data_IF_534706281920
#
_entry.id   IF_534706281920
#
_cell.length_a   1.000
_cell.length_b   1.000
_cell.length_c   1.000
_cell.angle_alpha   90.00
_cell.angle_beta   90.00
_cell.angle_gamma   90.00
#
_symmetry.space_group_name_H-M   'P 1'
#
loop_
_entity.id
_entity.type
_entity.pdbx_description
1 polymer ?
#
# COMPACT_ATOMS: atom_id res chain seq x y z
N UNK A 1 2.66 -10.02 -8.07
CA UNK A 1 3.52 -9.32 -7.28
C UNK A 1 4.31 -9.79 -6.10
N UNK A 2 3.36 -9.38 -5.33
CA UNK A 2 3.73 -8.91 -3.86
C UNK A 2 4.90 -10.43 -3.08
N UNK A 3 4.46 -11.96 -4.33
CA UNK A 3 6.08 -12.72 -3.66
C UNK A 3 7.73 -11.97 -4.03
N UNK A 4 7.56 -10.89 -4.24
CA UNK A 4 9.01 -10.43 -4.47
C UNK A 4 9.28 -9.98 -3.10
N UNK A 5 8.14 -9.69 -2.51
CA UNK A 5 8.62 -8.32 -1.38
C UNK A 5 8.68 -9.63 -0.20
N UNK A 6 7.56 -10.73 -0.23
CA UNK A 6 8.36 -12.48 0.88
C UNK A 6 9.00 -12.58 0.55
N UNK A 7 9.65 -13.11 -0.70
CA UNK A 7 10.89 -13.38 -1.09
C UNK A 7 12.08 -12.72 -0.61
N UNK A 8 11.58 -11.55 -0.27
CA UNK A 8 12.96 -10.19 -0.26
C UNK A 8 13.21 -10.31 1.29
N UNK A 9 11.79 -10.58 2.48
CA UNK A 9 11.81 -10.59 3.73
C UNK A 9 11.97 -11.94 4.01
N UNK A 10 12.07 -13.26 3.49
CA UNK A 10 12.74 -14.57 3.90
C UNK A 10 14.52 -14.25 3.92
N UNK A 11 14.84 -13.52 2.92
CA UNK A 11 16.07 -13.91 2.62
C UNK A 11 16.60 -12.76 3.81
N UNK A 12 16.02 -12.04 4.35
CA UNK A 12 16.22 -11.23 5.29
C UNK A 12 16.60 -11.77 6.71
N UNK A 13 15.43 -12.65 7.20
CA UNK A 13 14.83 -13.24 7.78
C UNK A 13 16.01 -14.09 8.39
N UNK A 14 16.06 -15.00 7.37
CA UNK A 14 17.25 -16.18 7.21
C UNK A 14 19.13 -15.48 7.68
N UNK A 15 19.00 -14.50 7.27
CA UNK A 15 20.51 -13.72 7.62
C UNK A 15 20.29 -13.01 9.30
N UNK A 16 19.44 -12.65 9.66
CA UNK A 16 19.14 -12.15 10.64
C UNK A 16 18.68 -13.35 12.00
N UNK A 17 18.17 -14.43 11.55
CA UNK A 17 18.21 -15.06 12.49
C UNK A 17 17.14 -15.41 13.60
N UNK A 18 15.98 -14.42 13.12
CA UNK A 18 15.12 -14.08 13.96
C UNK A 18 13.97 -13.76 13.17
N UNK A 19 12.58 -13.73 13.62
CA UNK A 19 11.48 -13.00 13.00
C UNK A 19 11.32 -11.79 12.69
N UNK A 20 11.75 -11.16 11.51
CA UNK A 20 12.32 -9.58 10.90
C UNK A 20 10.75 -8.40 11.31
N UNK A 21 9.89 -9.57 11.70
CA UNK A 21 8.61 -8.49 11.63
C UNK A 21 8.43 -7.99 12.95
N UNK A 22 9.44 -8.60 14.02
CA UNK A 22 9.40 -7.81 15.14
C UNK A 22 10.34 -6.25 15.57
N UNK A 23 11.01 -6.28 14.82
CA UNK A 23 11.91 -5.01 14.86
C UNK A 23 11.15 -4.10 13.65
N UNK A 24 9.69 -4.13 13.12
CA UNK A 24 8.94 -3.34 13.17
C UNK A 24 7.91 -2.09 14.02
N UNK A 25 8.34 -0.97 14.06
CA UNK A 25 7.41 -0.63 15.19
C UNK A 25 6.02 0.21 14.59
N UNK A 26 6.66 0.77 13.22
CA UNK A 26 5.54 1.05 12.22
C UNK A 26 4.86 0.23 10.73
N UNK A 27 4.35 -0.01 10.27
CA UNK A 27 4.07 -0.60 8.94
C UNK A 27 3.09 0.39 8.30
N UNK A 28 3.46 0.50 6.76
CA UNK A 28 2.22 0.77 6.23
C UNK A 28 2.40 -0.14 4.83
N UNK A 29 1.03 -0.34 4.09
CA UNK A 29 1.12 -1.00 3.19
C UNK A 29 -0.10 -0.67 2.31
N UNK A 30 -0.05 -1.02 0.92
CA UNK A 30 -0.65 -0.35 -0.24
C UNK A 30 -0.89 -1.30 -0.81
N UNK A 31 -1.98 -2.04 -1.18
CA UNK A 31 -2.62 -2.86 -1.81
C UNK A 31 -2.01 -4.61 -1.78
N UNK A 32 -1.08 -5.06 -2.30
CA UNK A 32 -0.43 -6.48 -2.11
C UNK A 32 0.25 -6.34 -0.73
N UNK A 33 0.89 -4.54 -0.10
CA UNK A 33 1.13 -4.64 0.68
C UNK A 33 0.84 -4.54 2.09
N UNK A 34 -0.54 -3.83 2.07
CA UNK A 34 -1.64 -4.44 2.62
C UNK A 34 -1.80 -5.58 3.31
N UNK A 35 -1.96 -6.32 2.55
CA UNK A 35 -2.28 -8.08 2.71
C UNK A 35 -1.29 -8.71 3.17
N UNK A 36 0.35 -8.22 3.00
CA UNK A 36 1.26 -8.69 3.93
C UNK A 36 1.57 -8.07 5.09
N UNK A 37 1.68 -6.69 5.60
CA UNK A 37 1.72 -6.30 6.73
C UNK A 37 0.69 -6.76 7.21
N UNK A 38 -0.80 -6.53 6.82
CA UNK A 38 -1.87 -7.18 7.97
C UNK A 38 -1.53 -8.29 8.47
N UNK A 39 -1.44 -9.54 7.45
CA UNK A 39 -1.16 -10.91 7.62
C UNK A 39 -0.05 -11.18 8.57
N UNK A 40 1.33 -10.27 8.80
CA UNK A 40 2.19 -10.69 9.80
C UNK A 40 1.58 -10.10 10.91
N UNK A 41 0.80 -9.23 10.52
CA UNK A 41 0.32 -8.41 12.45
C UNK A 41 -0.84 -9.42 13.01
N UNK A 42 -1.54 -9.82 12.15
CA UNK A 42 -2.36 -11.10 12.85
C UNK A 42 -1.84 -12.04 13.07
N UNK A 43 -0.44 -12.29 13.31
CA UNK A 43 0.45 -13.16 13.76
C UNK A 43 0.80 -14.74 12.68
N UNK A 44 0.72 -14.03 11.35
CA UNK A 44 1.12 -15.27 10.06
C UNK A 44 2.83 -15.16 9.94
N UNK A 45 3.50 -15.89 9.81
CA UNK A 45 4.59 -15.81 9.79
C UNK A 45 4.94 -15.82 7.74
N UNK A 46 5.99 -15.40 7.25
CA UNK A 46 6.14 -15.26 6.14
C UNK A 46 6.37 -16.57 4.87
N UNK A 47 6.16 -17.63 5.74
CA UNK A 47 5.87 -18.76 4.42
C UNK A 47 4.56 -18.88 4.74
N UNK A 48 3.49 -18.75 5.91
CA UNK A 48 1.88 -18.94 5.27
C UNK A 48 1.84 -17.41 4.85
N UNK A 49 2.45 -16.43 4.76
CA UNK A 49 2.15 -15.45 3.67
C UNK A 49 2.48 -15.42 2.27
N UNK A 50 3.30 -16.29 2.06
CA UNK A 50 3.96 -16.79 0.75
C UNK A 50 2.85 -18.27 0.29
N UNK A 51 2.16 -18.55 1.01
CA UNK A 51 1.25 -19.71 0.51
C UNK A 51 -0.21 -19.38 0.83
N UNK A 52 0.17 -18.46 1.40
CA UNK A 52 -1.44 -17.43 0.97
C UNK A 52 -1.06 -16.49 0.02
N UNK A 53 -0.05 -15.94 -0.43
CA UNK A 53 0.00 -15.00 -1.91
C UNK A 53 -0.35 -16.35 -3.20
N UNK A 54 0.45 -17.42 -2.66
CA UNK A 54 0.14 -18.29 -4.12
C UNK A 54 -1.27 -18.97 -4.17
N UNK A 55 -2.54 -19.03 -3.08
CA UNK A 55 -3.40 -19.16 -3.23
C UNK A 55 -4.24 -18.36 -3.78
N UNK A 56 -4.11 -16.90 -3.77
CA UNK A 56 -4.40 -15.99 -4.07
C UNK A 56 -4.51 -15.67 -5.89
N UNK A 57 -2.84 -16.27 -6.24
CA UNK A 57 -3.28 -16.13 -7.75
C UNK A 57 -4.38 -17.58 -7.83
N UNK A 58 -4.33 -18.38 -7.72
CA UNK A 58 -5.02 -19.22 -8.43
C UNK A 58 -6.60 -19.45 -7.73
N UNK A 59 -6.87 -18.87 -6.58
CA UNK A 59 -8.60 -18.84 -6.44
C UNK A 59 -8.95 -17.22 -6.85
N UNK A 60 -8.33 -16.20 -7.16
CA UNK A 60 -8.80 -15.22 -7.08
C UNK A 60 -8.63 -14.46 -8.63
N UNK A 61 -7.28 -15.40 -9.51
CA UNK A 61 -7.12 -14.59 -10.56
C UNK A 61 -7.18 -15.99 -11.72
N UNK A 62 -8.36 -16.71 -11.48
CA UNK A 62 -8.35 -17.96 -12.19
C UNK A 62 -9.60 -17.56 -13.42
N UNK A 63 -9.78 -16.39 -13.39
CA UNK A 63 -10.49 -16.11 -14.93
C UNK A 63 -9.88 -15.56 -16.04
N UNK A 64 -10.05 -15.85 -17.14
CA UNK A 64 -9.90 -15.58 -18.72
C UNK A 64 -9.21 -13.87 -18.47
N UNK A 65 -10.59 -13.14 -18.09
CA UNK A 65 -10.08 -11.68 -18.27
C UNK A 65 -11.05 -10.93 -17.35
N UNK A 66 -9.84 -9.73 -16.42
CA UNK A 66 -10.79 -8.66 -15.77
C UNK A 66 -12.23 -8.13 -16.42
N UNK A 67 -13.24 -7.56 -15.18
CA UNK A 67 -12.08 -7.17 -13.76
C UNK A 67 -12.86 -8.94 -13.25
N UNK A 68 -12.20 -9.04 -12.24
CA UNK A 68 -12.42 -10.27 -11.47
C UNK A 68 -13.21 -10.88 -9.93
N UNK A 69 -13.79 -11.85 -10.28
CA UNK A 69 -14.56 -11.63 -8.62
C UNK A 69 -14.66 -10.92 -7.31
N UNK A 70 -15.08 -10.19 -7.03
CA UNK A 70 -14.66 -9.31 -5.92
C UNK A 70 -15.46 -10.30 -4.68
N UNK A 71 -16.25 -10.94 -5.12
CA UNK A 71 -16.99 -11.89 -3.78
C UNK A 71 -16.00 -12.80 -3.72
N UNK A 72 -15.30 -13.20 -4.91
CA UNK A 72 -14.46 -14.51 -4.45
C UNK A 72 -13.18 -13.91 -3.63
N UNK A 73 -12.46 -13.00 -3.97
CA UNK A 73 -11.63 -11.94 -3.24
C UNK A 73 -12.19 -11.47 -1.82
N UNK A 74 -13.30 -11.18 -1.54
CA UNK A 74 -13.76 -10.82 -0.20
C UNK A 74 -13.86 -11.96 0.89
N UNK A 75 -14.19 -13.12 0.66
CA UNK A 75 -14.14 -14.80 0.99
C UNK A 75 -12.94 -14.78 0.76
N UNK A 76 -11.73 -14.48 0.11
CA UNK A 76 -10.37 -15.04 0.58
C UNK A 76 -9.93 -14.27 1.29
N UNK A 77 -10.00 -12.95 1.03
CA UNK A 77 -9.36 -12.09 2.83
C UNK A 77 -10.13 -12.29 3.88
N UNK A 78 -11.71 -12.43 3.77
CA UNK A 78 -12.15 -12.88 5.09
C UNK A 78 -11.47 -14.34 5.34
N UNK A 79 -11.06 -15.41 4.87
CA UNK A 79 -10.48 -16.26 4.88
C UNK A 79 -8.95 -16.74 5.64
N UNK A 80 -7.81 -15.78 5.10
CA UNK A 80 -6.84 -15.48 5.17
C UNK A 80 -6.54 -14.33 6.81
N UNK A 81 -7.31 -13.13 6.91
CA UNK A 81 -6.89 -13.01 7.93
C UNK A 81 -8.36 -12.75 8.84
N UNK A 82 -9.17 -13.42 8.56
CA UNK A 82 -10.42 -13.52 9.61
C UNK A 82 -11.35 -12.54 9.89
N UNK A 83 -12.52 -12.21 9.97
CA UNK A 83 -13.64 -11.29 10.64
C UNK A 83 -13.49 -10.10 11.63
N UNK A 84 -12.18 -9.97 12.48
CA UNK A 84 -11.82 -9.01 13.12
C UNK A 84 -11.41 -7.75 13.15
N UNK A 85 -11.60 -7.10 13.60
CA UNK A 85 -11.32 -5.18 13.24
C UNK A 85 -9.45 -4.93 13.24
N UNK A 86 -9.42 -3.93 12.67
CA UNK A 86 -8.78 -3.14 12.49
C UNK A 86 -7.54 -2.76 14.01
N UNK A 87 -8.69 -2.46 14.70
CA UNK A 87 -7.79 -2.31 16.45
C UNK A 87 -7.91 -3.26 17.23
N UNK A 88 -7.72 -4.81 16.59
CA UNK A 88 -7.29 -5.95 17.25
C UNK A 88 -6.44 -6.32 17.29
N UNK A 89 -5.88 -5.76 16.15
CA UNK A 89 -4.15 -5.70 15.82
C UNK A 89 -3.55 -5.47 16.85
N UNK A 90 -2.82 -5.16 17.85
CA UNK A 90 -1.93 -4.97 18.79
C UNK A 90 -0.83 -3.99 18.63
N UNK A 91 0.01 -4.99 17.64
CA UNK A 91 1.17 -4.32 17.68
C UNK A 91 1.72 -4.61 16.31
N UNK A 92 2.54 -4.03 15.50
CA UNK A 92 3.03 -2.88 15.63
C UNK A 92 2.18 -2.15 14.79
N UNK A 93 1.85 -0.48 14.85
CA UNK A 93 1.31 0.59 14.39
C UNK A 93 1.23 0.51 12.81
N UNK A 94 -0.05 0.02 12.29
CA UNK A 94 -0.53 -0.24 10.67
C UNK A 94 -1.03 0.75 9.77
N UNK A 95 -0.99 1.13 8.86
CA UNK A 95 -1.56 2.09 8.36
C UNK A 95 -2.05 1.19 6.72
N UNK A 96 -3.43 1.00 6.22
CA UNK A 96 -2.94 0.50 5.14
C UNK A 96 -4.09 1.46 4.24
N UNK A 97 -3.65 1.53 2.86
CA UNK A 97 -4.17 3.15 2.27
C UNK A 97 -5.28 2.81 1.49
N UNK A 98 -6.16 3.44 1.21
CA UNK A 98 -7.20 3.37 0.02
C UNK A 98 -7.54 4.76 -0.33
N UNK A 99 -8.00 5.06 -1.81
CA UNK A 99 -8.54 5.97 -2.32
C UNK A 99 -9.65 6.08 -2.63
N UNK A 100 -10.95 7.01 -1.77
CA UNK A 100 -12.18 7.77 -1.67
C UNK A 100 -12.36 8.65 -2.97
N UNK A 101 -13.06 7.70 -4.25
CA UNK A 101 -13.29 8.24 -5.31
C UNK A 101 -14.87 8.79 -5.68
N UNK A 102 -15.23 9.21 -3.92
CA UNK A 102 -16.91 9.32 -4.83
C UNK A 102 -16.97 10.97 -4.80
N UNK A 103 -15.64 11.36 -4.79
CA UNK A 103 -15.97 13.39 -4.93
C UNK A 103 -14.55 13.40 -6.14
N UNK A 104 -14.57 14.57 -6.48
CA UNK A 104 -13.02 15.31 -7.06
C UNK A 104 -13.01 16.64 -6.09
N UNK A 105 -11.69 16.62 -6.08
CA UNK A 105 -10.26 15.55 -5.94
C UNK A 105 -10.66 14.71 -5.01
N UNK A 106 -10.12 13.53 -5.77
CA UNK A 106 -10.14 12.07 -4.54
C UNK A 106 -9.10 12.64 -3.48
N UNK A 107 -9.56 11.56 -2.86
CA UNK A 107 -8.82 11.86 -1.51
C UNK A 107 -8.13 10.16 -1.16
N UNK A 108 -7.08 10.37 -0.16
CA UNK A 108 -6.74 9.21 0.14
C UNK A 108 -6.80 8.98 1.54
N UNK A 109 -7.00 7.95 1.94
CA UNK A 109 -8.01 7.61 2.93
C UNK A 109 -6.69 6.08 3.76
N UNK A 110 -6.43 5.84 5.02
CA UNK A 110 -6.03 5.19 5.66
C UNK A 110 -6.26 5.00 6.81
N UNK A 111 -6.51 3.09 6.64
CA UNK A 111 -7.31 2.91 8.09
C UNK A 111 -5.98 2.85 8.96
N UNK A 112 -5.99 2.48 10.11
CA UNK A 112 -5.12 2.67 10.85
C UNK A 112 -5.56 2.05 12.83
N UNK A 113 -4.97 1.26 12.96
CA UNK A 113 -4.63 0.45 14.30
C UNK A 113 -4.78 1.62 16.14
N UNK A 114 -4.00 2.70 15.72
CA UNK A 114 -4.09 3.96 16.21
C UNK A 114 -4.53 5.14 16.01
N UNK A 115 -4.67 6.10 17.00
CA UNK A 115 -5.29 7.02 16.80
C UNK A 115 -3.99 7.99 15.71
N UNK A 116 -4.92 8.46 14.69
CA UNK A 116 -4.04 9.78 13.87
C UNK A 116 -3.67 11.17 14.62
N UNK A 117 -2.81 11.80 14.05
CA UNK A 117 -3.10 13.64 14.49
C UNK A 117 -4.51 14.03 13.83
N UNK A 118 -4.57 15.26 14.92
CA UNK A 118 -6.24 15.24 14.10
C UNK A 118 -6.52 16.20 13.11
N UNK A 119 -5.28 17.13 12.62
CA UNK A 119 -5.47 17.73 11.70
C UNK A 119 -4.69 16.69 10.23
N UNK A 120 -4.42 15.44 10.57
CA UNK A 120 -4.04 14.92 9.50
C UNK A 120 -4.92 13.82 9.06
N UNK A 121 -5.93 12.97 9.78
CA UNK A 121 -6.96 12.16 9.57
C UNK A 121 -8.12 11.84 10.84
N UNK A 122 -9.37 11.47 10.39
CA UNK A 122 -9.97 11.23 11.43
C UNK A 122 -9.70 9.74 12.11
N UNK A 123 -10.05 9.67 12.75
CA UNK A 123 -9.67 7.98 13.71
C UNK A 123 -10.45 7.03 13.07
N UNK A 124 -10.37 5.82 12.79
CA UNK A 124 -10.52 4.76 11.79
C UNK A 124 -11.44 4.53 12.95
N UNK A 125 -12.72 4.06 12.43
CA UNK A 125 -13.86 3.53 13.30
C UNK A 125 -13.32 2.36 13.69
N UNK A 126 -13.88 2.34 15.16
CA UNK A 126 -13.48 0.71 16.02
C UNK A 126 -13.61 -0.73 16.20
N UNK A 127 -15.31 -0.16 15.03
CA UNK A 127 -15.59 -1.44 13.95
C UNK A 127 -15.23 -1.90 13.11
N UNK A 128 -14.49 -0.91 12.37
CA UNK A 128 -13.79 -1.21 10.89
C UNK A 128 -13.65 -2.45 11.07
N UNK A 129 -13.69 -3.47 10.20
CA UNK A 129 -13.47 -4.75 10.01
C UNK A 129 -11.84 -4.57 8.83
N UNK A 130 -10.92 -5.76 9.28
CA UNK A 130 -9.80 -5.77 8.79
C UNK A 130 -10.05 -5.99 7.53
N UNK A 131 -10.70 -6.70 6.79
CA UNK A 131 -11.08 -7.28 5.53
C UNK A 131 -11.73 -6.23 5.12
N UNK A 132 -12.25 -5.61 5.30
CA UNK A 132 -12.78 -4.49 4.87
C UNK A 132 -11.84 -3.46 4.08
N UNK A 133 -11.00 -3.38 5.22
CA UNK A 133 -10.15 -2.26 4.63
C UNK A 133 -8.88 -2.46 4.03
N UNK A 134 -8.65 -3.95 3.70
CA UNK A 134 -7.53 -4.78 2.99
C UNK A 134 -8.41 -4.75 1.54
N UNK A 135 -9.46 -4.98 1.58
CA UNK A 135 -10.30 -5.19 0.45
C UNK A 135 -10.65 -4.38 -0.24
N UNK A 136 -10.58 -2.51 0.46
CA UNK A 136 -10.68 -1.33 -0.26
C UNK A 136 -9.05 -1.24 -0.53
N UNK A 137 -7.76 -1.39 -0.13
CA UNK A 137 -6.83 -1.23 -0.65
C UNK A 137 -6.27 -2.13 -1.51
N UNK A 138 -6.85 -3.08 -1.72
CA UNK A 138 -6.68 -4.65 -2.97
C UNK A 138 -7.51 -4.37 -4.17
N UNK A 139 -8.33 -2.85 -4.04
CA UNK A 139 -9.00 -2.65 -5.38
C UNK A 139 -8.73 -1.95 -6.31
N UNK A 140 -8.18 -2.57 -7.11
CA UNK A 140 -7.18 -2.19 -8.11
C UNK A 140 -7.86 -1.91 -9.58
N UNK A 141 -8.32 -0.34 -10.37
CA UNK A 141 -8.50 -0.16 -11.29
C UNK A 141 -8.45 -0.98 -12.00
N UNK A 142 -9.31 -1.27 -13.25
CA UNK A 142 -9.42 -2.65 -14.02
C UNK A 142 -9.85 -4.17 -13.46
N UNK A 143 -8.76 -4.55 -12.55
CA UNK A 143 -9.13 -5.64 -11.82
C UNK A 143 -10.28 -5.36 -11.02
N UNK A 144 -10.35 -4.97 -10.37
CA UNK A 144 -11.70 -4.96 -9.44
C UNK A 144 -12.78 -3.79 -9.27
N UNK A 145 -13.79 -4.46 -9.28
CA UNK A 145 -14.94 -3.36 -8.92
C UNK A 145 -14.63 -2.02 -7.86
N UNK A 146 -14.63 -1.27 -7.51
CA UNK A 146 -14.88 -0.31 -6.22
C UNK A 146 -15.03 -1.43 -4.83
N UNK A 147 -14.89 -1.23 -4.23
CA UNK A 147 -15.52 -1.95 -2.85
C UNK A 147 -16.28 -0.38 -2.40
N UNK A 148 -17.55 -1.00 -1.57
CA UNK A 148 -18.56 0.02 -1.14
C UNK A 148 -18.86 1.11 -2.02
N UNK A 149 -18.69 1.03 -3.62
CA UNK A 149 -19.01 1.53 -4.72
C UNK A 149 -18.06 3.05 -4.63
N UNK A 150 -17.21 3.15 -3.84
CA UNK A 150 -16.51 4.46 -4.10
C UNK A 150 -14.84 4.01 -3.78
N UNK A 151 -14.67 3.26 -2.79
CA UNK A 151 -12.76 2.71 -2.60
C UNK A 151 -12.27 2.12 -3.94
N UNK A 152 -11.32 2.62 -4.24
CA UNK A 152 -10.07 2.11 -5.06
C UNK A 152 -8.67 1.68 -4.66
N UNK A 153 -7.93 1.22 -5.07
CA UNK A 153 -6.97 0.90 -4.46
C UNK A 153 -6.01 2.15 -4.12
N UNK A 154 -5.23 1.97 -3.00
CA UNK A 154 -4.13 3.00 -2.85
C UNK A 154 -3.02 3.75 -3.61
N UNK A 155 -2.84 2.54 -4.44
CA UNK A 155 -1.75 2.56 -5.34
C UNK A 155 -2.23 3.35 -6.70
N UNK A 156 -3.07 4.13 -6.79
CA UNK A 156 -3.35 5.84 -7.34
C UNK A 156 -2.81 7.03 -6.61
N UNK A 157 -2.79 6.71 -5.68
CA UNK A 157 -1.97 8.05 -4.91
C UNK A 157 -0.33 7.88 -4.00
N UNK A 158 -0.34 6.63 -2.95
CA UNK A 158 0.12 6.64 -2.32
C UNK A 158 0.68 4.84 -2.73
N UNK A 159 1.33 4.65 -3.82
CA UNK A 159 1.82 3.15 -4.43
C UNK A 159 2.80 2.53 -3.37
N UNK A 160 3.74 3.65 -3.28
CA UNK A 160 5.03 3.64 -2.08
C UNK A 160 4.82 4.36 -0.75
N UNK A 161 4.18 3.79 0.28
CA UNK A 161 3.74 4.40 1.45
C UNK A 161 4.82 4.63 2.38
N UNK A 162 6.06 4.70 1.79
CA UNK A 162 7.50 5.34 2.86
C UNK A 162 7.20 6.55 3.13
N UNK A 163 6.66 7.83 2.23
CA UNK A 163 6.84 9.04 2.25
C UNK A 163 5.48 9.15 3.44
N UNK A 164 4.59 8.56 2.72
CA UNK A 164 3.09 9.00 4.18
C UNK A 164 3.42 8.30 5.60
N UNK A 165 4.06 7.12 5.36
CA UNK A 165 4.61 6.73 6.98
C UNK A 165 5.72 7.69 6.96
N UNK A 166 6.65 8.35 7.09
CA UNK A 166 7.74 9.31 7.53
C UNK A 166 6.89 10.35 8.25
N UNK A 167 5.62 11.12 7.39
CA UNK A 167 4.77 12.12 7.38
C UNK A 167 3.77 11.74 8.45
N UNK A 168 3.47 10.45 8.27
CA UNK A 168 2.54 10.19 9.72
C UNK A 168 3.53 10.17 10.80
N UNK A 169 4.29 9.44 10.93
CA UNK A 169 5.14 9.59 12.50
C UNK A 169 5.27 10.92 13.17
N UNK A 170 5.94 12.02 11.75
CA UNK A 170 6.19 13.03 12.30
C UNK A 170 4.83 13.69 12.70
N UNK A 171 3.65 14.01 12.31
CA UNK A 171 2.88 14.05 12.59
C UNK A 171 2.10 13.95 14.05
N UNK A 172 1.83 12.19 14.29
CA UNK A 172 2.03 11.49 15.88
C UNK A 172 3.01 12.11 16.63
N UNK A 173 4.08 12.52 16.16
CA UNK A 173 5.18 12.77 16.68
C UNK A 173 4.68 14.70 17.52
N UNK A 174 4.01 15.01 16.47
CA UNK A 174 4.04 16.56 16.91
C UNK A 174 2.20 16.91 17.67
N UNK A 175 1.54 15.77 17.69
CA UNK A 175 0.17 15.65 18.66
C UNK A 175 0.99 15.28 20.02
N UNK A 176 1.49 14.10 20.04
CA UNK A 176 2.20 13.72 21.42
C UNK A 176 2.90 15.11 22.12
N UNK A 177 3.46 15.94 21.39
CA UNK A 177 4.12 16.85 21.74
C UNK A 177 3.50 18.10 22.63
N UNK A 178 2.18 18.70 21.56
CA UNK A 178 1.28 19.24 22.09
C UNK A 178 0.47 18.94 22.97
N UNK A 179 -0.07 17.55 23.08
CA UNK A 179 -0.35 17.19 24.52
C UNK A 179 0.45 16.90 25.68
N UNK A 180 1.49 17.61 25.58
CA UNK A 180 2.36 17.13 26.77
C UNK A 180 2.98 15.80 26.76
N UNK A 181 3.02 14.95 26.29
CA UNK A 181 3.47 14.00 25.86
C UNK A 181 4.80 13.39 25.11
N UNK A 182 5.30 14.45 25.09
CA UNK A 182 6.56 14.28 24.60
C UNK A 182 7.61 13.16 24.79
N UNK A 183 7.26 12.66 25.63
CA UNK A 183 8.25 11.38 26.31
C UNK A 183 8.06 9.92 25.53
N UNK A 184 6.88 10.33 25.12
CA UNK A 184 6.69 8.99 24.11
C UNK A 184 6.47 9.25 22.57
N UNK A 185 7.04 9.92 22.47
CA UNK A 185 7.53 10.08 20.84
C UNK A 185 8.33 9.14 20.16
N UNK A 186 7.75 8.60 18.88
CA UNK A 186 8.57 7.95 18.16
C UNK A 186 9.58 8.38 17.87
N UNK A 187 11.06 7.88 18.06
CA UNK A 187 12.47 7.87 17.24
C UNK A 187 12.24 7.28 16.56
N UNK A 188 12.22 7.41 15.30
CA UNK A 188 12.35 6.71 14.11
C UNK A 188 13.85 6.33 13.58
N UNK A 189 14.52 4.86 13.79
CA UNK A 189 15.75 4.45 14.08
C UNK A 189 16.28 4.16 12.48
N UNK A 190 15.66 3.26 11.64
CA UNK A 190 15.60 2.79 10.38
C UNK A 190 14.27 3.22 9.76
N UNK A 191 14.47 3.19 8.13
CA UNK A 191 13.05 3.15 6.97
C UNK A 191 13.49 2.16 6.31
N UNK A 192 12.67 0.77 5.87
CA UNK A 192 12.75 0.08 4.90
C UNK A 192 11.53 0.04 3.96
N UNK A 193 12.04 -0.19 2.56
CA UNK A 193 10.52 -0.03 1.22
C UNK A 193 10.99 -1.04 0.85
N UNK A 194 10.26 -2.33 0.85
CA UNK A 194 9.98 -3.12 -0.01
C UNK A 194 9.21 -3.19 -1.52
N UNK A 195 9.96 -2.78 -2.40
CA UNK A 195 9.24 -2.82 -3.61
C UNK A 195 8.66 -4.40 -4.41
N UNK A 196 8.01 -4.38 -5.26
CA UNK A 196 7.52 -5.61 -5.86
C UNK A 196 8.15 -5.96 -7.09
N UNK A 197 9.20 -5.69 -7.15
CA UNK A 197 10.02 -5.69 -8.56
C UNK A 197 10.12 -4.41 -9.39
N UNK A 198 11.08 -4.13 -10.26
CA UNK A 198 11.13 -3.35 -11.51
C UNK A 198 10.61 -3.68 -12.78
N UNK A 199 9.75 -3.10 -13.69
CA UNK A 199 9.57 -3.52 -14.80
C UNK A 199 10.87 -3.14 -15.70
N UNK A 200 11.09 -3.63 -16.79
CA UNK A 200 12.20 -2.93 -17.91
C UNK A 200 12.39 -1.53 -18.12
N UNK A 201 12.71 -1.12 -18.51
CA UNK A 201 12.52 -0.06 -19.14
C UNK A 201 12.53 -0.25 -20.95
N UNK A 202 11.34 0.49 -21.00
CA UNK A 202 10.68 0.27 -22.71
C UNK A 202 10.28 1.35 -23.21
N UNK A 203 11.29 1.34 -24.43
CA UNK A 203 11.22 3.03 -25.33
C UNK A 203 9.32 2.90 -25.86
N UNK A 204 9.21 4.40 -25.48
CA UNK A 204 8.03 4.65 -26.14
C UNK A 204 8.22 5.69 -27.42
N UNK A 205 8.14 5.43 -28.31
CA UNK A 205 7.82 6.18 -29.50
C UNK A 205 7.46 7.22 -29.03
N UNK A 206 7.39 8.73 -29.09
CA UNK A 206 7.78 10.02 -29.00
C UNK A 206 6.57 10.22 -29.85
N UNK A 207 5.40 10.04 -30.14
CA UNK A 207 4.60 10.67 -30.78
C UNK A 207 4.36 12.43 -30.85
N UNK A 208 5.06 12.81 -32.01
CA UNK A 208 4.80 14.07 -32.34
C UNK A 208 3.31 14.71 -33.07
N UNK A 209 2.73 15.72 -31.55
CA UNK A 209 1.16 15.93 -31.81
C UNK A 209 1.34 16.62 -33.00
N UNK A 210 1.45 15.99 -34.37
CA UNK A 210 1.09 16.64 -35.69
C UNK A 210 0.16 15.79 -36.05
N UNK A 211 -0.92 16.15 -36.01
CA UNK A 211 -2.46 15.22 -36.36
C UNK A 211 -2.83 15.54 -37.52
N UNK A 212 -2.58 14.38 -38.61
CA UNK A 212 -3.02 14.57 -39.91
C UNK A 212 -3.93 12.91 -39.98
N UNK A 213 -3.49 11.89 -39.17
CA UNK A 213 -3.88 10.54 -39.19
C UNK A 213 -4.90 10.24 -37.82
N UNK A 214 -6.40 9.90 -38.19
CA UNK A 214 -7.54 9.49 -36.98
C UNK A 214 -6.78 8.60 -36.04
N UNK A 215 -5.62 7.63 -36.37
CA UNK A 215 -5.10 6.21 -36.60
C UNK A 215 -3.88 6.78 -35.53
N UNK A 216 -3.39 7.64 -35.71
CA UNK A 216 -2.25 8.04 -34.83
C UNK A 216 -2.94 8.73 -33.70
N UNK A 217 -3.35 9.46 -33.49
CA UNK A 217 -3.94 10.47 -32.54
C UNK A 217 -4.53 9.22 -31.22
N UNK A 218 -5.54 8.02 -31.76
CA UNK A 218 -5.58 7.33 -31.25
C UNK A 218 -4.57 6.85 -30.46
N UNK A 219 -3.56 6.21 -31.14
CA UNK A 219 -2.10 5.53 -30.10
C UNK A 219 -1.59 6.96 -29.25
N UNK A 220 -1.48 7.54 -29.65
CA UNK A 220 -1.41 9.04 -28.92
C UNK A 220 -1.99 8.87 -27.45
N UNK A 221 -2.75 9.24 -27.69
CA UNK A 221 -3.91 9.49 -26.74
C UNK A 221 -4.08 7.95 -25.23
N UNK A 222 -3.42 6.74 -26.21
CA UNK A 222 -3.47 5.39 -25.29
C UNK A 222 -2.14 5.90 -24.35
N UNK A 223 -0.98 6.11 -25.30
CA UNK A 223 0.45 6.51 -24.77
C UNK A 223 0.63 7.27 -23.77
N UNK A 224 -0.28 8.36 -24.08
CA UNK A 224 -0.44 9.39 -22.93
C UNK A 224 -1.22 9.15 -21.37
N UNK A 225 -2.31 8.33 -21.92
CA UNK A 225 -3.03 7.36 -20.96
C UNK A 225 -2.49 6.99 -19.94
N UNK A 226 -1.17 5.66 -20.90
CA UNK A 226 -0.74 4.95 -20.09
C UNK A 226 0.74 5.48 -19.11
N UNK A 227 0.81 6.53 -19.67
CA UNK A 227 2.20 8.01 -18.99
C UNK A 227 1.64 8.43 -17.53
N UNK A 228 0.61 8.55 -17.71
CA UNK A 228 -0.59 9.53 -16.55
C UNK A 228 -0.52 8.02 -15.61
N UNK A 229 -1.06 7.17 -16.06
CA UNK A 229 -1.76 5.83 -15.03
C UNK A 229 0.12 5.79 -14.35
N UNK A 230 0.80 5.12 -15.23
CA UNK A 230 2.38 4.89 -14.89
C UNK A 230 2.77 6.22 -13.66
N UNK A 231 2.80 7.24 -13.82
CA UNK A 231 3.09 8.41 -12.79
C UNK A 231 2.23 8.44 -11.72
N UNK A 232 0.69 8.67 -12.11
CA UNK A 232 -0.01 8.45 -10.82
C UNK A 232 0.60 7.21 -9.74
N UNK A 233 0.31 5.90 -10.64
CA UNK A 233 1.09 4.77 -9.73
C UNK A 233 2.43 4.15 -9.50
N UNK A 234 3.11 5.45 -9.94
CA UNK A 234 4.44 5.67 -9.66
C UNK A 234 4.64 4.93 -8.05
N UNK A 235 5.58 3.82 -8.25
CA UNK A 235 5.99 3.23 -6.95
C UNK A 235 8.18 3.41 -6.66
N UNK A 236 8.09 3.87 -7.74
CA UNK A 236 9.45 3.82 -7.74
C UNK A 236 9.80 5.45 -8.59
N UNK A 237 11.38 5.92 -8.35
CA UNK A 237 11.68 6.86 -9.01
C UNK A 237 11.75 7.99 -7.50
N UNK A 238 10.54 8.94 -8.75
CA UNK A 238 10.06 10.33 -7.69
C UNK A 238 10.03 9.65 -6.29
N UNK A 239 8.77 9.18 -5.86
CA UNK A 239 8.49 8.54 -4.31
C UNK A 239 9.83 7.81 -3.59
N UNK A 240 10.55 7.31 -4.00
CA UNK A 240 11.78 6.57 -3.43
C UNK A 240 12.90 7.77 -3.09
N UNK A 241 13.60 8.56 -4.14
CA UNK A 241 14.26 9.33 -4.17
C UNK A 241 13.60 10.45 -3.24
N UNK A 242 12.23 10.93 -3.09
CA UNK A 242 11.79 11.33 -1.89
C UNK A 242 11.73 11.21 -0.54
N UNK A 243 11.74 9.94 -0.12
CA UNK A 243 11.45 9.06 0.45
C UNK A 243 12.84 9.06 0.98
N UNK A 244 13.69 8.99 0.69
CA UNK A 244 15.41 8.87 0.89
C UNK A 244 15.58 10.25 1.30
N UNK A 245 15.71 11.12 0.76
CA UNK A 245 16.01 12.86 0.90
C UNK A 245 15.57 13.08 2.29
N UNK A 246 14.19 12.88 2.63
CA UNK A 246 13.60 13.21 4.09
C UNK A 246 14.05 12.35 5.14
N UNK A 247 14.31 10.83 4.93
CA UNK A 247 14.86 9.86 5.70
C UNK A 247 16.28 10.77 6.25
N UNK A 248 16.93 10.61 5.47
CA UNK A 248 18.35 11.48 5.12
C UNK A 248 18.36 13.03 6.26
N UNK A 249 17.69 13.91 6.10
CA UNK A 249 17.29 14.54 6.78
C UNK A 249 17.34 15.08 8.02
N UNK A 250 16.80 13.77 8.42
CA UNK A 250 16.04 13.04 9.67
C UNK A 250 17.20 12.27 10.50
N UNK A 251 18.67 11.92 9.88
CA UNK A 251 19.25 11.08 9.95
C UNK A 251 19.09 9.44 10.06
N UNK A 252 17.80 9.05 9.33
CA UNK A 252 17.44 8.04 9.44
C UNK A 252 17.81 7.31 7.98
N UNK A 253 18.46 5.89 8.45
CA UNK A 253 18.86 5.07 6.87
C UNK A 253 17.74 4.68 6.37
N UNK A 254 18.04 5.14 5.05
CA UNK A 254 17.01 4.22 3.94
C UNK A 254 17.27 2.89 3.47
#
# INVERSE_FOLDING_TARGET
>A
RGLVIIQTLIAIEERLGDDIFKYFDWSAGTSTGSLIMAGLATGKNLREMQQTYLLLKDRVFDGIMPPYDTVQLEKFIQDQFGTGTVWEIPYPRLMISAVNSEKLPVRLEMARNYKPAKDVAPETPKEMPLWMALRRSTAAPVLFKPSEDRYIDGGIISNNPALDLISEVHAYNRELQMSGRKKDAVQMNVLVSFGTGQIPCTVIETLSIDSNSPLQSIKTIKNLAAMFIDQATASEGAPVARSRQWADSLEVPF
#
